data_IF_912021866612
#
_entry.id   IF_912021866612
#
_cell.length_a   1.000
_cell.length_b   1.000
_cell.length_c   1.000
_cell.angle_alpha   90.00
_cell.angle_beta   90.00
_cell.angle_gamma   90.00
#
_symmetry.space_group_name_H-M   'P 1'
#
loop_
_entity.id
_entity.type
_entity.pdbx_description
1 polymer ?
#
# COMPACT_ATOMS: atom_id res chain seq x y z
N UNK A 1 3.04 64.94 7.58
CA UNK A 1 2.95 64.09 6.76
C UNK A 1 4.36 62.72 6.50
N UNK A 2 4.28 61.72 8.03
CA UNK A 2 4.65 60.90 8.09
C UNK A 2 3.88 59.71 8.52
N UNK A 3 3.41 59.01 7.11
CA UNK A 3 2.54 57.28 7.55
C UNK A 3 3.90 56.24 7.86
N UNK A 4 3.77 55.78 9.00
CA UNK A 4 4.07 54.34 8.96
C UNK A 4 3.87 53.58 8.74
N UNK A 5 4.15 52.71 7.59
CA UNK A 5 3.53 51.87 7.12
C UNK A 5 3.82 50.43 7.87
N UNK A 6 3.59 49.40 8.87
CA UNK A 6 3.90 48.53 9.61
C UNK A 6 3.38 47.33 8.98
N UNK A 7 4.45 46.67 8.08
CA UNK A 7 4.42 45.69 7.29
C UNK A 7 4.38 44.21 8.09
N UNK A 8 3.17 43.80 8.30
CA UNK A 8 2.95 42.29 9.23
C UNK A 8 3.37 41.31 8.34
N UNK A 9 4.21 40.95 8.41
CA UNK A 9 4.48 39.61 7.50
C UNK A 9 3.79 38.35 8.79
N UNK A 10 2.77 37.99 7.80
CA UNK A 10 2.96 36.75 7.80
C UNK A 10 2.95 35.38 7.92
N UNK A 11 3.54 34.72 8.45
CA UNK A 11 4.93 33.56 8.02
C UNK A 11 4.06 32.74 7.91
N UNK A 12 3.23 32.01 6.83
CA UNK A 12 2.52 30.84 6.46
C UNK A 12 3.49 29.59 7.43
N UNK A 13 3.60 28.87 8.03
CA UNK A 13 3.96 27.61 8.40
C UNK A 13 3.62 26.64 7.60
N UNK A 14 3.97 26.60 6.44
CA UNK A 14 3.83 25.62 5.64
C UNK A 14 3.92 24.18 6.63
N UNK A 15 3.05 23.28 7.69
CA UNK A 15 3.31 22.25 8.20
C UNK A 15 3.96 21.17 7.07
N UNK A 16 5.13 20.49 7.23
CA UNK A 16 5.75 19.61 6.48
C UNK A 16 4.41 18.35 6.84
N UNK A 17 3.39 18.17 5.91
CA UNK A 17 2.58 16.59 6.11
C UNK A 17 3.75 15.68 6.87
N UNK A 18 3.91 15.69 8.08
CA UNK A 18 4.26 14.89 8.98
C UNK A 18 4.46 13.36 8.51
N UNK A 19 5.36 12.67 7.99
CA UNK A 19 5.89 11.62 7.86
C UNK A 19 5.01 10.67 8.78
N UNK A 20 4.62 9.61 8.49
CA UNK A 20 3.90 8.99 8.93
C UNK A 20 4.95 8.01 9.77
N UNK A 21 4.91 7.11 11.08
CA UNK A 21 5.56 6.55 12.02
C UNK A 21 4.90 5.89 12.81
N UNK A 22 4.72 4.57 12.54
CA UNK A 22 4.29 3.44 13.33
C UNK A 22 4.15 1.92 12.61
N UNK A 23 2.95 1.50 13.21
CA UNK A 23 2.91 0.19 12.60
C UNK A 23 1.03 0.30 12.41
N UNK A 24 0.89 -0.79 11.09
CA UNK A 24 0.08 -0.90 10.63
C UNK A 24 0.07 -2.86 10.90
N UNK A 25 -0.97 -3.42 11.36
CA UNK A 25 -1.77 -5.11 11.17
C UNK A 25 -2.85 -4.88 10.11
N UNK A 26 -2.64 -5.78 9.31
CA UNK A 26 -3.83 -6.41 8.54
C UNK A 26 -3.51 -7.75 8.32
N UNK A 27 -5.17 -8.40 7.75
CA UNK A 27 -5.30 -9.46 7.12
C UNK A 27 -5.64 -9.55 5.80
N UNK A 28 -5.24 -10.24 5.17
CA UNK A 28 -6.09 -10.82 3.96
C UNK A 28 -6.73 -12.16 4.18
N UNK A 29 -8.13 -12.55 3.44
CA UNK A 29 -8.95 -13.24 3.67
C UNK A 29 -9.28 -13.65 2.21
N UNK A 30 -9.97 -15.11 1.71
CA UNK A 30 -10.51 -15.43 1.10
C UNK A 30 -12.34 -16.32 1.60
N UNK A 31 -13.07 -16.76 0.67
CA UNK A 31 -14.17 -17.58 1.13
C UNK A 31 -13.57 -18.74 2.27
N UNK A 32 -12.44 -19.17 2.49
CA UNK A 32 -11.71 -20.38 2.89
C UNK A 32 -11.56 -19.68 4.48
N UNK A 33 -11.19 -18.39 4.49
CA UNK A 33 -10.71 -17.85 5.86
C UNK A 33 -9.37 -16.81 5.44
N UNK A 34 -8.81 -16.37 6.72
CA UNK A 34 -7.53 -15.73 6.81
C UNK A 34 -6.59 -17.01 5.99
N UNK A 35 -5.67 -16.09 4.93
CA UNK A 35 -5.19 -16.42 4.12
C UNK A 35 -3.45 -16.10 4.47
N UNK A 36 -3.95 -14.72 5.24
CA UNK A 36 -2.59 -14.28 5.07
C UNK A 36 -2.40 -12.98 6.04
N UNK A 37 -1.81 -12.94 7.29
CA UNK A 37 -1.44 -11.75 8.05
C UNK A 37 -0.21 -11.18 7.64
N UNK A 38 -0.25 -9.38 7.79
CA UNK A 38 0.57 -8.52 7.37
C UNK A 38 0.67 -7.95 8.88
N UNK A 39 2.57 -7.52 9.14
CA UNK A 39 2.74 -6.73 10.06
C UNK A 39 3.52 -5.62 9.53
N UNK A 40 2.78 -4.04 9.04
CA UNK A 40 3.85 -2.88 8.07
C UNK A 40 4.48 -2.15 9.40
N UNK A 41 5.59 -1.73 9.40
CA UNK A 41 6.43 -0.85 9.97
C UNK A 41 6.60 0.23 9.28
N UNK A 42 6.43 1.62 9.44
CA UNK A 42 7.15 2.52 9.05
C UNK A 42 7.60 3.51 9.50
N UNK A 43 9.31 4.15 9.21
CA UNK A 43 10.12 4.68 9.71
C UNK A 43 9.59 6.28 9.59
N UNK A 44 10.19 6.85 10.50
CA UNK A 44 9.66 8.32 10.21
C UNK A 44 10.84 9.23 8.76
N UNK A 45 12.11 8.43 8.70
CA UNK A 45 12.58 8.87 7.52
C UNK A 45 12.48 8.16 6.00
N UNK A 46 10.70 7.18 5.80
CA UNK A 46 10.01 6.78 4.97
C UNK A 46 10.31 5.12 4.53
N UNK A 47 11.29 4.54 5.29
CA UNK A 47 12.17 2.88 5.27
C UNK A 47 10.08 2.41 5.71
N UNK A 48 10.07 1.21 4.78
CA UNK A 48 8.85 0.17 5.13
C UNK A 48 9.69 -1.14 5.74
N UNK A 49 9.07 -1.68 6.90
CA UNK A 49 9.03 -3.24 6.59
C UNK A 49 7.87 -4.12 7.06
N UNK A 50 7.37 -4.68 5.88
CA UNK A 50 6.74 -5.50 6.07
C UNK A 50 6.53 -7.40 5.97
N UNK A 51 6.05 -7.57 7.08
CA UNK A 51 6.37 -9.17 7.73
C UNK A 51 4.59 -9.40 7.09
N UNK A 52 4.70 -10.67 6.39
CA UNK A 52 3.52 -11.97 5.99
C UNK A 52 3.95 -12.93 6.58
N UNK A 53 2.62 -13.60 7.23
CA UNK A 53 3.10 -14.63 6.94
C UNK A 53 1.70 -15.04 6.74
N UNK A 54 1.89 -16.00 5.66
CA UNK A 54 0.78 -17.43 5.05
C UNK A 54 1.18 -18.50 4.87
N UNK A 55 0.14 -19.24 4.21
CA UNK A 55 0.45 -20.75 4.16
C UNK A 55 0.75 -20.84 2.36
N UNK A 56 1.55 -21.52 1.94
CA UNK A 56 1.98 -21.98 0.77
C UNK A 56 0.72 -23.04 0.23
N UNK A 57 0.38 -23.54 -1.21
CA UNK A 57 0.01 -23.90 -2.02
C UNK A 57 -0.48 -25.28 -1.28
N UNK A 58 0.80 -26.18 -0.72
CA UNK A 58 0.49 -27.24 0.20
C UNK A 58 0.38 -27.19 2.12
N UNK A 59 -0.32 -25.91 1.86
CA UNK A 59 -0.47 -25.62 3.27
C UNK A 59 0.82 -25.14 4.45
N UNK A 60 2.05 -25.49 3.94
CA UNK A 60 3.10 -25.20 4.82
C UNK A 60 3.23 -23.85 4.99
N UNK A 61 3.33 -23.54 6.47
CA UNK A 61 3.63 -22.02 7.05
C UNK A 61 4.80 -21.34 6.14
N UNK A 62 4.60 -20.07 5.59
CA UNK A 62 5.49 -19.07 4.77
C UNK A 62 5.34 -17.85 5.67
N UNK A 63 6.64 -17.53 6.18
CA UNK A 63 7.32 -16.69 6.62
C UNK A 63 8.20 -15.36 5.87
N UNK A 64 7.37 -14.52 4.99
CA UNK A 64 8.44 -13.47 4.03
C UNK A 64 8.53 -12.36 4.63
N UNK A 65 9.35 -11.77 4.79
CA UNK A 65 9.88 -9.87 4.99
C UNK A 65 10.26 -9.63 3.72
N UNK A 66 9.51 -8.63 3.78
CA UNK A 66 9.90 -7.14 3.11
C UNK A 66 10.65 -5.97 3.50
N UNK A 67 11.65 -5.38 2.75
CA UNK A 67 12.63 -4.38 3.49
C UNK A 67 12.68 -3.08 2.42
N UNK A 68 11.77 -2.12 2.41
CA UNK A 68 11.66 -0.91 1.29
C UNK A 68 12.31 -0.02 2.05
N UNK A 69 13.93 0.68 1.92
CA UNK A 69 14.63 1.63 2.40
C UNK A 69 14.24 2.76 1.69
N UNK A 70 14.39 3.93 2.18
CA UNK A 70 13.81 5.10 2.17
C UNK A 70 15.16 5.28 1.01
N UNK A 71 16.08 5.32 1.36
CA UNK A 71 17.32 5.66 0.26
C UNK A 71 18.05 4.57 -0.14
N UNK A 72 18.60 4.53 -1.82
CA UNK A 72 19.05 3.09 -1.65
C UNK A 72 18.76 3.11 -2.87
N UNK A 73 19.16 2.22 -4.11
CA UNK A 73 18.31 1.77 -5.36
C UNK A 73 17.80 0.65 -5.34
N UNK A 74 17.83 -0.17 -4.23
CA UNK A 74 17.19 -1.52 -4.09
C UNK A 74 16.14 -1.77 -3.14
N UNK A 75 15.35 -2.45 -3.23
CA UNK A 75 14.36 -3.18 -1.94
C UNK A 75 14.98 -4.50 -1.30
N UNK A 76 14.34 -5.40 -0.54
CA UNK A 76 15.08 -6.78 -0.27
C UNK A 76 13.77 -7.87 0.19
N UNK A 77 13.92 -8.91 -0.43
CA UNK A 77 12.22 -10.05 -0.13
C UNK A 77 13.07 -10.89 0.61
N UNK A 78 13.15 -11.72 1.58
CA UNK A 78 13.53 -12.48 2.74
C UNK A 78 12.75 -12.95 3.08
N UNK A 79 13.24 -14.47 3.01
CA UNK A 79 12.52 -16.06 3.34
C UNK A 79 13.21 -16.40 4.30
N UNK A 80 12.44 -15.99 5.36
CA UNK A 80 12.98 -16.66 6.37
C UNK A 80 13.20 -18.42 6.59
N UNK A 81 12.15 -18.97 5.85
CA UNK A 81 12.14 -20.22 5.89
C UNK A 81 13.48 -20.98 5.17
N UNK A 82 13.87 -20.28 4.29
CA UNK A 82 15.14 -20.61 3.53
C UNK A 82 16.38 -19.67 3.76
N UNK A 83 16.10 -19.08 4.80
CA UNK A 83 17.59 -18.03 5.34
C UNK A 83 18.39 -17.24 4.18
N UNK A 84 17.41 -16.70 3.09
CA UNK A 84 17.86 -16.11 2.22
C UNK A 84 17.14 -14.79 2.08
N UNK A 85 17.74 -14.15 1.16
CA UNK A 85 17.79 -12.66 0.96
C UNK A 85 17.81 -12.13 -0.72
N UNK A 86 16.48 -12.00 -0.94
CA UNK A 86 16.61 -11.28 -2.70
C UNK A 86 16.59 -9.24 -2.61
N UNK A 87 17.90 -9.03 -3.61
CA UNK A 87 18.02 -7.98 -3.52
C UNK A 87 17.10 -7.09 -4.63
N UNK A 88 16.18 -6.33 -4.78
CA UNK A 88 15.78 -5.88 -5.97
C UNK A 88 15.54 -4.44 -6.16
N UNK A 89 15.98 -4.49 -7.44
CA UNK A 89 16.20 -2.77 -7.49
C UNK A 89 14.92 -2.01 -7.82
N UNK A 90 14.81 -1.30 -7.49
CA UNK A 90 13.44 -0.35 -7.64
C UNK A 90 13.06 -0.41 -9.12
N UNK A 91 13.65 0.21 -9.75
CA UNK A 91 14.06 -0.17 -11.42
C UNK A 91 13.30 -1.20 -12.20
N UNK A 92 12.62 -1.98 -11.33
CA UNK A 92 11.69 -3.18 -11.55
C UNK A 92 10.68 -3.53 -11.47
N UNK A 93 10.38 -1.91 -10.06
CA UNK A 93 9.22 -2.04 -9.92
C UNK A 93 8.71 -1.01 -11.11
N UNK A 94 8.76 -0.12 -11.73
CA UNK A 94 8.43 0.42 -12.65
C UNK A 94 8.18 -0.39 -14.26
N UNK A 95 8.81 -1.51 -14.38
CA UNK A 95 8.94 -2.41 -15.49
C UNK A 95 7.51 -3.25 -15.05
N UNK A 96 7.61 -3.69 -13.48
CA UNK A 96 5.63 -4.73 -12.97
C UNK A 96 5.10 -3.78 -12.89
N UNK A 97 5.09 -2.22 -12.97
CA UNK A 97 3.85 -1.39 -13.09
C UNK A 97 3.74 -0.87 -14.44
N UNK A 98 4.35 -1.11 -15.32
CA UNK A 98 4.69 -1.14 -16.93
C UNK A 98 3.44 -2.17 -17.64
N UNK A 99 3.86 -3.35 -16.91
CA UNK A 99 3.22 -4.65 -17.34
C UNK A 99 1.94 -4.43 -17.07
N UNK A 100 1.09 -4.21 -15.89
CA UNK A 100 -0.03 -3.62 -15.56
C UNK A 100 -0.04 -3.01 -16.48
N UNK A 101 -0.91 -3.57 -17.59
CA UNK A 101 -1.57 -2.97 -18.63
C UNK A 101 -3.04 -3.28 -17.67
N UNK A 102 -3.24 -2.49 -16.98
CA UNK A 102 -4.83 -1.92 -16.75
C UNK A 102 -5.72 -0.66 -16.93
N UNK A 103 -6.34 -0.95 -18.19
CA UNK A 103 -7.22 0.02 -19.21
C UNK A 103 -6.45 1.24 -19.19
N UNK A 104 -5.86 0.98 -20.30
CA UNK A 104 -4.73 2.09 -20.97
C UNK A 104 -4.77 3.70 -20.61
N UNK A 105 -4.66 4.27 -21.52
CA UNK A 105 -4.46 6.24 -20.84
C UNK A 105 -5.63 6.68 -20.04
N UNK A 106 -7.08 6.11 -20.47
CA UNK A 106 -8.66 6.24 -20.20
C UNK A 106 -9.34 5.17 -19.64
N UNK A 107 -9.36 5.00 -18.23
CA UNK A 107 -9.84 3.67 -18.30
C UNK A 107 -11.64 3.85 -17.57
N UNK A 108 -12.14 2.70 -18.28
CA UNK A 108 -14.00 2.72 -18.03
C UNK A 108 -14.39 2.93 -16.62
N UNK A 109 -14.00 3.68 -15.79
CA UNK A 109 -14.39 2.99 -14.28
C UNK A 109 -15.95 3.82 -13.87
N UNK A 110 -16.46 3.12 -13.68
CA UNK A 110 -17.80 3.61 -12.34
C UNK A 110 -17.40 3.50 -11.06
N UNK A 111 -17.56 5.15 -9.97
CA UNK A 111 -17.50 5.08 -8.88
C UNK A 111 -18.77 5.24 -8.15
N UNK A 112 -19.20 4.51 -7.40
CA UNK A 112 -20.58 4.89 -6.77
C UNK A 112 -19.98 4.86 -5.06
N UNK A 113 -20.58 6.18 -4.42
CA UNK A 113 -20.96 6.06 -3.04
C UNK A 113 -21.93 5.14 -2.15
N UNK A 114 -21.75 4.25 -1.21
CA UNK A 114 -22.52 2.93 -0.79
C UNK A 114 -22.92 3.65 0.49
N UNK A 115 -21.77 4.79 0.92
CA UNK A 115 -22.53 5.29 2.62
C UNK A 115 -21.09 5.51 3.19
N UNK A 116 -21.59 5.36 4.86
CA UNK A 116 -20.75 5.51 6.17
C UNK A 116 -20.49 4.63 6.57
N UNK A 117 -19.28 3.39 6.94
CA UNK A 117 -18.85 2.40 7.94
C UNK A 117 -18.15 2.48 8.74
N UNK A 118 -18.20 2.11 10.17
CA UNK A 118 -17.17 2.01 11.27
C UNK A 118 -16.67 0.64 10.68
N UNK A 119 -15.27 0.38 10.43
CA UNK A 119 -14.44 -0.24 9.89
C UNK A 119 -13.09 -0.81 11.08
N UNK A 120 -13.26 -1.42 12.09
CA UNK A 120 -11.85 -1.57 13.22
C UNK A 120 -11.81 -0.24 13.89
N UNK A 121 -12.99 0.44 14.32
CA UNK A 121 -13.17 1.45 15.22
C UNK A 121 -12.59 2.96 14.29
N UNK A 122 -12.66 2.80 12.92
CA UNK A 122 -12.31 4.21 11.93
C UNK A 122 -13.66 4.37 10.87
N UNK A 123 -14.33 5.71 11.47
CA UNK A 123 -15.46 5.67 10.51
C UNK A 123 -14.66 5.94 9.18
N UNK A 124 -15.42 5.41 7.62
CA UNK A 124 -14.83 5.31 6.70
C UNK A 124 -16.15 5.72 5.63
N UNK A 125 -15.73 6.16 4.77
CA UNK A 125 -17.17 6.21 3.34
C UNK A 125 -16.90 4.90 2.72
N UNK A 126 -17.88 4.30 2.79
CA UNK A 126 -17.46 2.69 1.19
C UNK A 126 -18.38 3.32 0.31
N UNK A 127 -17.03 3.47 -0.48
CA UNK A 127 -17.20 3.57 -2.25
C UNK A 127 -16.76 2.11 -2.90
N UNK A 128 -17.55 2.00 -4.28
CA UNK A 128 -17.42 0.82 -5.54
C UNK A 128 -16.77 1.19 -6.43
N UNK A 129 -15.75 0.64 -6.56
CA UNK A 129 -14.70 0.95 -8.10
C UNK A 129 -15.40 -0.06 -8.70
N UNK A 130 -16.41 0.01 -9.94
CA UNK A 130 -16.23 -1.11 -10.96
C UNK A 130 -15.70 -0.22 -12.53
N UNK A 131 -14.84 -1.44 -12.57
CA UNK A 131 -13.99 -1.42 -14.08
C UNK A 131 -14.91 -2.45 -14.98
N UNK A 132 -15.31 -1.04 -16.24
CA UNK A 132 -15.98 -1.99 -16.79
C UNK A 132 -15.23 -2.85 -17.98
N UNK A 133 -13.55 -2.68 -17.87
CA UNK A 133 -13.38 -2.82 -18.86
C UNK A 133 -12.53 -4.39 -18.60
N UNK A 134 -11.96 -4.66 -17.77
CA UNK A 134 -11.82 -5.77 -17.00
C UNK A 134 -13.22 -6.48 -15.99
N UNK A 135 -14.27 -6.49 -16.42
CA UNK A 135 -15.29 -6.47 -15.26
C UNK A 135 -14.91 -6.52 -14.06
N UNK A 136 -14.10 -6.19 -13.35
CA UNK A 136 -14.06 -6.57 -11.98
C UNK A 136 -14.60 -4.96 -10.93
N UNK A 137 -15.56 -5.27 -9.47
CA UNK A 137 -15.60 -4.82 -8.93
C UNK A 137 -14.64 -4.66 -7.50
N UNK A 138 -14.83 -3.44 -7.35
CA UNK A 138 -13.66 -3.12 -6.00
C UNK A 138 -14.67 -2.09 -5.19
N UNK A 139 -14.73 -3.33 -4.08
CA UNK A 139 -15.63 -1.73 -2.59
C UNK A 139 -13.93 -1.92 -1.67
N UNK A 140 -13.88 -0.43 -1.38
CA UNK A 140 -13.16 0.56 -0.79
C UNK A 140 -13.82 1.22 0.21
N UNK A 141 -13.38 0.82 1.45
CA UNK A 141 -13.45 1.89 2.85
C UNK A 141 -12.54 2.49 3.04
N UNK A 142 -12.81 4.09 3.25
CA UNK A 142 -11.92 5.30 2.47
C UNK A 142 -11.90 5.98 3.98
N UNK A 143 -10.48 6.56 4.61
CA UNK A 143 -10.23 7.43 5.68
C UNK A 143 -9.90 8.22 4.98
N UNK A 144 -10.14 9.38 5.81
CA UNK A 144 -8.91 10.56 5.97
C UNK A 144 -8.07 10.70 7.20
N UNK A 145 -8.13 9.96 8.05
CA UNK A 145 -7.53 9.92 9.48
C UNK A 145 -5.82 9.39 9.04
N UNK A 146 -5.33 8.78 8.23
CA UNK A 146 -4.21 8.22 7.72
C UNK A 146 -3.53 8.55 6.32
N UNK A 147 -2.19 8.74 6.68
CA UNK A 147 -1.80 9.51 4.78
C UNK A 147 -2.31 7.83 3.90
N UNK A 148 -2.75 8.69 2.95
CA UNK A 148 -3.27 7.97 1.57
C UNK A 148 -2.70 6.54 1.18
N UNK A 149 -1.29 6.75 1.21
CA UNK A 149 -0.11 6.14 0.80
C UNK A 149 0.70 4.98 1.50
N UNK A 150 0.32 4.73 2.84
CA UNK A 150 0.56 4.06 3.74
C UNK A 150 0.73 2.67 3.25
N UNK A 151 -0.36 2.02 2.11
CA UNK A 151 -0.39 0.77 1.58
C UNK A 151 0.73 0.98 -0.25
N UNK A 152 0.39 1.83 -1.23
CA UNK A 152 1.58 2.12 -1.75
C UNK A 152 2.26 2.11 -1.60
N UNK A 153 3.25 2.61 -0.40
CA UNK A 153 4.50 2.51 0.08
C UNK A 153 4.67 0.88 0.79
N UNK A 154 3.77 0.45 1.24
CA UNK A 154 3.89 -1.46 2.11
C UNK A 154 4.14 -2.56 0.70
N UNK A 155 3.49 -2.34 -0.37
CA UNK A 155 3.21 -3.19 -1.46
C UNK A 155 3.40 -2.12 -2.42
N UNK A 156 4.64 -1.22 -2.67
CA UNK A 156 5.08 -1.09 -4.03
C UNK A 156 5.73 -2.24 -4.82
N UNK A 157 5.05 -2.22 -5.95
CA UNK A 157 5.49 -2.90 -6.95
C UNK A 157 5.12 -4.29 -7.14
N UNK A 158 3.59 -4.96 -5.35
CA UNK A 158 3.13 -6.01 -5.46
C UNK A 158 1.58 -5.98 -6.03
N UNK A 159 1.24 -6.36 -7.09
CA UNK A 159 -0.13 -6.70 -7.17
C UNK A 159 -1.35 -6.81 -7.01
N UNK A 160 -1.59 -5.76 -5.97
CA UNK A 160 -2.71 -6.33 -4.88
C UNK A 160 -4.18 -6.46 -5.39
N UNK A 161 -4.38 -6.88 -7.01
CA UNK A 161 -5.59 -6.46 -7.99
C UNK A 161 -5.89 -5.25 -8.03
N UNK A 162 -5.33 -4.29 -7.56
CA UNK A 162 -5.39 -2.72 -8.15
C UNK A 162 -4.89 -2.32 -9.09
N UNK A 163 -5.07 -2.81 -10.49
CA UNK A 163 -4.51 -2.49 -11.63
C UNK A 163 -4.54 -1.14 -12.21
N UNK A 164 -4.41 -0.67 -11.06
CA UNK A 164 -4.64 1.10 -11.73
C UNK A 164 -3.65 1.87 -10.96
N UNK A 165 -2.67 2.81 -11.42
CA UNK A 165 -2.23 3.64 -10.68
C UNK A 165 -2.61 4.27 -9.68
N UNK A 166 -2.14 4.56 -9.02
CA UNK A 166 -1.65 5.33 -7.35
C UNK A 166 -2.90 7.07 -8.58
N UNK A 167 -2.02 7.85 -9.31
CA UNK A 167 -2.76 8.98 -10.54
C UNK A 167 -3.57 8.77 -11.03
N UNK A 168 -4.28 7.29 -11.89
CA UNK A 168 -5.26 7.28 -12.31
C UNK A 168 -6.43 7.09 -10.92
N UNK A 169 -6.71 6.33 -9.90
CA UNK A 169 -7.49 6.00 -8.53
C UNK A 169 -7.76 7.53 -8.23
N UNK A 170 -6.63 8.12 -7.91
CA UNK A 170 -6.85 9.64 -7.52
C UNK A 170 -7.65 10.46 -8.58
N UNK A 171 -7.34 10.64 -9.69
CA UNK A 171 -7.96 10.89 -10.74
C UNK A 171 -9.58 10.51 -10.88
N UNK A 172 -9.88 9.17 -11.09
CA UNK A 172 -10.91 8.23 -11.34
C UNK A 172 -12.10 9.07 -9.80
N UNK A 173 -11.52 8.74 -8.51
CA UNK A 173 -11.98 9.35 -7.30
C UNK A 173 -12.37 10.34 -7.16
N UNK A 174 -11.81 11.50 -7.79
CA UNK A 174 -11.77 12.97 -7.79
C UNK A 174 -13.05 13.37 -9.08
N UNK A 175 -13.45 12.74 -10.09
CA UNK A 175 -14.19 12.61 -10.91
C UNK A 175 -15.45 12.54 -10.70
N UNK A 176 -15.67 11.37 -9.17
CA UNK A 176 -17.05 11.36 -8.99
C UNK A 176 -17.47 11.64 -7.32
N UNK A 177 -16.40 13.00 -7.70
CA UNK A 177 -16.69 13.91 -6.37
C UNK A 177 -15.69 13.24 -4.88
N UNK A 178 -15.11 11.58 -4.86
CA UNK A 178 -14.89 10.97 -3.70
C UNK A 178 -13.37 11.37 -3.67
N UNK A 179 -12.99 11.51 -2.21
CA UNK A 179 -11.38 12.31 -1.87
C UNK A 179 -11.11 10.68 -2.27
N UNK A 180 -9.71 10.71 -2.33
CA UNK A 180 -8.90 9.87 -2.32
C UNK A 180 -8.14 9.78 -0.50
N UNK A 181 -8.25 7.98 0.17
CA UNK A 181 -7.95 8.31 1.32
C UNK A 181 -7.48 6.72 1.72
N UNK A 182 -6.91 6.87 2.86
CA UNK A 182 -6.18 5.28 3.24
C UNK A 182 -7.95 4.39 3.34
N UNK A 183 -7.34 3.26 2.58
CA UNK A 183 -8.58 1.73 2.47
C UNK A 183 -8.11 1.39 3.93
N UNK A 184 -9.20 1.22 4.91
CA UNK A 184 -9.25 0.87 5.88
C UNK A 184 -9.75 -1.11 5.12
N UNK A 185 -10.48 -1.39 4.71
CA UNK A 185 -11.16 -2.64 3.93
C UNK A 185 -11.14 -2.39 2.69
N UNK A 186 -10.80 -3.40 1.96
CA UNK A 186 -10.60 -3.70 0.62
C UNK A 186 -11.27 -5.08 0.04
N UNK A 187 -12.39 -4.92 -0.76
CA UNK A 187 -12.96 -6.62 -1.20
C UNK A 187 -12.52 -6.47 -2.67
N UNK A 188 -12.29 -7.60 -3.06
CA UNK A 188 -11.85 -7.31 -4.74
C UNK A 188 -12.45 -8.49 -5.18
N UNK A 189 -13.68 -8.37 -5.99
CA UNK A 189 -14.47 -9.29 -6.52
C UNK A 189 -14.17 -9.64 -8.75
N UNK A 190 -13.61 -10.48 -9.04
CA UNK A 190 -13.36 -10.64 -10.08
C UNK A 190 -13.88 -12.04 -10.78
N UNK A 191 -14.17 -11.55 -12.43
CA UNK A 191 -14.78 -12.94 -12.85
C UNK A 191 -14.33 -14.05 -13.01
N UNK A 192 -15.24 -15.17 -11.95
CA UNK A 192 -13.92 -16.68 -12.33
C UNK A 192 -12.88 -16.08 -11.23
N UNK A 193 -12.66 -15.39 -10.23
CA UNK A 193 -12.01 -15.38 -9.14
C UNK A 193 -12.49 -15.35 -7.53
N UNK A 194 -11.45 -16.15 -7.09
CA UNK A 194 -12.11 -16.12 -5.42
C UNK A 194 -12.56 -14.90 -4.72
N UNK A 195 -13.56 -14.32 -4.43
CA UNK A 195 -13.41 -13.03 -3.67
C UNK A 195 -12.24 -13.07 -2.68
N UNK A 196 -11.75 -11.95 -2.25
CA UNK A 196 -10.30 -11.57 -1.63
C UNK A 196 -11.06 -10.27 -0.82
N UNK A 197 -10.75 -10.09 0.55
CA UNK A 197 -11.15 -9.21 1.58
C UNK A 197 -9.34 -8.62 2.24
N UNK A 198 -9.04 -7.95 2.09
CA UNK A 198 -8.09 -7.15 2.80
C UNK A 198 -8.53 -6.15 3.72
N UNK A 199 -8.26 -6.64 5.09
CA UNK A 199 -8.91 -5.94 6.02
C UNK A 199 -7.71 -5.38 7.17
N UNK A 200 -7.69 -4.01 7.32
CA UNK A 200 -6.89 -3.29 8.95
C UNK A 200 -7.26 -3.58 9.62
N UNK A 201 -6.95 -4.53 10.35
CA UNK A 201 -7.15 -4.66 11.74
C UNK A 201 -6.97 -3.46 12.97
N UNK A 202 -5.63 -2.61 12.86
CA UNK A 202 -5.18 -1.33 13.81
C UNK A 202 -3.96 -0.65 13.07
N UNK A 203 -3.87 0.45 13.23
CA UNK A 203 -2.51 1.27 12.96
C UNK A 203 -2.71 2.25 14.22
N UNK A 204 -1.53 2.64 14.49
CA UNK A 204 -1.13 2.86 15.55
C UNK A 204 0.48 3.90 14.97
N UNK A 205 0.63 5.02 15.98
CA UNK A 205 1.65 5.99 15.72
C UNK A 205 2.55 5.63 17.01
N UNK A 206 3.73 5.13 16.57
CA UNK A 206 4.35 4.63 17.72
C UNK A 206 6.24 5.17 17.11
N UNK A 207 7.15 5.66 17.86
CA UNK A 207 8.10 5.25 17.12
C UNK A 207 8.80 4.21 17.07
N UNK A 208 9.31 4.09 15.56
CA UNK A 208 9.97 2.51 15.20
C UNK A 208 11.63 2.59 15.02
N UNK A 209 11.79 2.20 16.27
CA UNK A 209 13.92 1.84 16.43
C UNK A 209 14.17 1.58 14.79
N UNK A 210 15.32 2.26 14.35
CA UNK A 210 16.33 2.12 13.44
C UNK A 210 16.34 0.14 13.10
N UNK A 211 17.02 -0.44 13.66
CA UNK A 211 17.49 -1.60 13.88
C UNK A 211 16.14 -2.46 13.10
N UNK A 212 14.31 -1.85 13.30
CA UNK A 212 13.77 -2.95 12.76
C UNK A 212 14.04 -2.94 11.65
N UNK A 213 14.22 -2.33 10.42
CA UNK A 213 14.69 -2.28 9.19
C UNK A 213 16.05 -3.12 8.76
N UNK A 214 16.75 -3.18 9.82
CA UNK A 214 18.37 -3.93 9.09
C UNK A 214 17.74 -5.30 8.70
N UNK A 215 18.92 -5.97 7.90
CA UNK A 215 18.84 -6.99 7.35
C UNK A 215 19.21 -8.33 8.19
N UNK A 216 18.77 -8.97 8.22
CA UNK A 216 19.40 -10.02 9.30
C UNK A 216 20.39 -10.34 9.03
N UNK A 217 21.64 -10.58 9.93
CA UNK A 217 22.97 -11.59 9.55
C UNK A 217 22.82 -13.11 9.68
N UNK A 218 23.88 -13.46 8.94
CA UNK A 218 23.90 -14.99 8.34
C UNK A 218 22.89 -15.69 7.19
N UNK A 219 22.79 -14.47 6.97
CA UNK A 219 21.42 -14.96 5.71
C UNK A 219 22.09 -14.57 4.26
N UNK A 220 21.68 -15.92 3.35
CA UNK A 220 21.99 -15.81 1.88
C UNK A 220 21.62 -14.99 0.89
N UNK A 221 22.83 -13.98 0.62
CA UNK A 221 21.90 -13.32 -0.66
C UNK A 221 22.28 -13.84 -1.73
N UNK A 222 21.28 -13.73 -2.80
CA UNK A 222 20.84 -14.24 -3.99
C UNK A 222 20.53 -13.17 -4.54
N UNK A 223 21.34 -12.49 -5.94
CA UNK A 223 21.34 -11.94 -6.73
C UNK A 223 19.84 -12.56 -7.70
N UNK A 224 18.95 -11.01 -7.93
CA UNK A 224 17.88 -11.43 -9.13
C UNK A 224 18.49 -11.54 -10.39
N UNK A 225 18.11 -12.88 -10.58
CA UNK A 225 18.37 -12.99 -12.82
C UNK A 225 18.49 -12.05 -13.30
N UNK A 226 19.34 -11.49 -14.22
CA UNK A 226 19.81 -10.34 -14.47
C UNK A 226 18.82 -10.51 -16.04
N UNK A 227 17.81 -10.81 -16.09
CA UNK A 227 16.48 -9.90 -17.18
C UNK A 227 15.16 -10.82 -16.51
N UNK A 228 14.61 -9.74 -16.33
CA UNK A 228 12.37 -10.27 -16.16
C UNK A 228 12.73 -11.02 -17.22
N UNK A 229 12.08 -12.18 -17.11
CA UNK A 229 11.73 -12.92 -18.12
C UNK A 229 10.17 -12.38 -18.75
N UNK A 230 10.08 -12.53 -19.98
CA UNK A 230 8.93 -11.34 -20.80
C UNK A 230 7.71 -11.91 -20.21
#
# INVERSE_FOLDING_TARGET
>A
MRIFLTCLSVMLFASPVLAFEGLLKASLSSEQGVVAQINARYSKAGDVRMDIRSKDGDGQPVHATTIMPAKGKSYYTISHDQRSIVEIPYSTLATTSRQVTGSGDNPNLQIKKLGKETVSGVQTEHVRVIDKDNSAVIDLWLTQKYPADLWTRAFRGRNLGLEMSDDERTKAMKKYGVKPGFSMKMRVDQAGGVPVVFLVEKVQRMPVPPDVFALPEGYTRIQPPADPQP
#
